data_IF_002817199807
#
_entry.id   IF_002817199807
#
_cell.length_a   1.000
_cell.length_b   1.000
_cell.length_c   1.000
_cell.angle_alpha   90.00
_cell.angle_beta   90.00
_cell.angle_gamma   90.00
#
_symmetry.space_group_name_H-M   'P 1'
#
loop_
_entity.id
_entity.type
_entity.pdbx_description
1 polymer ?
#
# COMPACT_ATOMS: atom_id res chain seq x y z
N UNK A 1 -31.92 -3.37 9.22
CA UNK A 1 -30.97 -2.44 9.49
C UNK A 1 -30.68 -2.64 7.83
N UNK A 2 -30.59 -1.41 7.06
CA UNK A 2 -29.91 -1.48 5.57
C UNK A 2 -28.49 -1.01 5.46
N UNK A 3 -27.89 -1.79 5.35
CA UNK A 3 -26.18 -2.05 5.13
C UNK A 3 -26.38 -1.22 3.55
N UNK A 4 -24.90 -0.51 3.72
CA UNK A 4 -24.68 -0.25 1.68
C UNK A 4 -23.86 -1.18 1.19
N UNK A 5 -24.23 -1.81 0.19
CA UNK A 5 -23.56 -2.46 -0.42
C UNK A 5 -22.11 -2.03 -1.02
N UNK A 6 -22.48 -0.49 -1.08
CA UNK A 6 -21.42 0.13 -2.01
C UNK A 6 -21.31 1.76 -1.28
N UNK A 7 -20.01 1.74 -0.63
CA UNK A 7 -19.94 3.37 0.13
C UNK A 7 -18.69 3.59 -1.16
N UNK A 8 -18.87 4.76 -1.81
CA UNK A 8 -18.09 5.74 -2.45
C UNK A 8 -17.30 7.22 -2.47
N UNK A 9 -16.53 7.05 -2.27
CA UNK A 9 -15.69 8.42 -1.72
C UNK A 9 -15.16 9.08 -3.25
N UNK A 10 -16.13 9.84 -3.24
CA UNK A 10 -15.74 10.59 -5.05
C UNK A 10 -15.09 11.98 -4.64
N UNK A 11 -14.20 11.98 -5.29
CA UNK A 11 -13.69 13.00 -5.57
C UNK A 11 -12.56 14.00 -4.52
N UNK A 12 -11.86 12.94 -4.40
CA UNK A 12 -11.19 13.02 -3.17
C UNK A 12 -9.67 13.59 -3.33
N UNK A 13 -9.74 15.06 -2.51
CA UNK A 13 -8.75 15.82 -2.80
C UNK A 13 -7.54 15.56 -2.12
N UNK A 14 -5.95 15.74 -2.41
CA UNK A 14 -4.95 15.27 -1.34
C UNK A 14 -4.81 13.89 -1.61
N UNK A 15 -5.55 13.16 -1.02
CA UNK A 15 -5.03 11.90 -0.13
C UNK A 15 -6.09 11.35 1.28
N UNK A 16 -5.67 9.81 1.27
CA UNK A 16 -6.04 8.97 2.41
C UNK A 16 -5.54 8.97 3.20
N UNK A 17 -5.12 9.17 4.27
CA UNK A 17 -4.74 9.11 5.69
C UNK A 17 -5.64 8.57 7.04
N UNK A 18 -6.33 7.58 6.69
CA UNK A 18 -7.12 7.19 8.11
C UNK A 18 -6.61 5.90 8.75
N UNK A 19 -6.41 5.35 10.05
CA UNK A 19 -6.29 4.33 10.26
C UNK A 19 -7.34 3.93 10.32
N UNK A 20 -8.91 4.62 10.90
CA UNK A 20 -10.07 4.44 10.84
C UNK A 20 -10.92 3.66 9.47
N UNK A 21 -10.08 4.18 8.81
CA UNK A 21 -10.80 4.15 7.30
C UNK A 21 -9.92 2.55 7.11
N UNK A 22 -8.75 2.62 7.04
CA UNK A 22 -7.94 1.59 7.01
C UNK A 22 -8.65 -0.17 7.92
N UNK A 23 -8.64 0.31 9.20
CA UNK A 23 -9.47 -1.04 9.86
C UNK A 23 -10.56 -1.21 9.59
N UNK A 24 -11.57 -0.01 8.76
CA UNK A 24 -13.08 -0.52 8.65
C UNK A 24 -12.82 -1.17 6.99
N UNK A 25 -11.46 -0.97 6.82
CA UNK A 25 -12.32 -1.43 5.10
C UNK A 25 -11.74 -3.29 5.80
N UNK A 26 -10.87 -3.60 6.79
CA UNK A 26 -10.69 -5.13 6.90
C UNK A 26 -11.66 -5.46 7.81
N UNK A 27 -12.36 -5.29 8.94
CA UNK A 27 -13.08 -5.37 9.54
C UNK A 27 -13.97 -6.62 8.83
N UNK A 28 -14.03 -7.63 9.31
CA UNK A 28 -15.01 -8.63 9.25
C UNK A 28 -16.39 -8.12 9.56
N UNK A 29 -16.51 -7.63 10.66
CA UNK A 29 -17.79 -6.79 11.38
C UNK A 29 -17.49 -5.62 11.69
N UNK A 30 -18.72 -5.03 11.68
CA UNK A 30 -18.61 -3.76 12.25
C UNK A 30 -19.58 -3.51 13.25
N UNK A 31 -18.49 -3.11 14.66
CA UNK A 31 -19.85 -3.16 15.76
C UNK A 31 -19.63 -1.56 16.02
N UNK A 32 -21.09 -1.21 16.41
CA UNK A 32 -21.15 0.41 17.18
C UNK A 32 -22.19 0.34 17.77
N UNK A 33 -22.30 1.48 18.74
CA UNK A 33 -23.65 1.94 19.56
C UNK A 33 -24.92 2.31 18.70
N UNK A 34 -26.24 1.83 18.66
CA UNK A 34 -27.08 2.38 18.68
C UNK A 34 -27.59 4.08 19.02
N UNK A 35 -27.20 4.53 18.63
CA UNK A 35 -27.17 6.41 18.85
C UNK A 35 -28.86 6.37 19.38
N UNK A 36 -28.75 6.96 20.93
CA UNK A 36 -29.75 6.92 22.06
C UNK A 36 -29.87 5.50 22.61
N UNK A 37 -29.58 4.87 22.06
CA UNK A 37 -29.47 3.66 22.95
C UNK A 37 -28.31 3.03 23.15
N UNK A 38 -28.43 1.89 24.51
CA UNK A 38 -27.38 1.84 24.99
C UNK A 38 -26.76 0.70 24.51
N UNK A 39 -27.65 -0.13 23.43
CA UNK A 39 -27.30 -1.47 23.13
C UNK A 39 -25.80 -1.61 22.17
N UNK A 40 -25.62 -2.16 22.11
CA UNK A 40 -24.50 -2.04 20.82
C UNK A 40 -24.87 -3.35 19.45
N UNK A 41 -24.59 -3.06 18.35
CA UNK A 41 -25.23 -3.57 17.34
C UNK A 41 -24.20 -3.97 16.59
N UNK A 42 -23.88 -5.50 16.05
CA UNK A 42 -22.78 -5.76 15.07
C UNK A 42 -23.35 -6.30 13.87
N UNK A 43 -22.94 -6.13 13.07
CA UNK A 43 -22.84 -6.07 11.01
C UNK A 43 -21.78 -6.66 10.67
N UNK A 44 -22.41 -7.73 9.79
CA UNK A 44 -20.91 -8.47 8.39
C UNK A 44 -20.53 -7.05 8.13
N UNK A 45 -19.31 -6.82 7.38
CA UNK A 45 -18.91 -5.60 6.47
C UNK A 45 -18.93 -6.75 5.22
N UNK A 46 -20.00 -6.02 4.50
CA UNK A 46 -19.90 -6.71 2.76
C UNK A 46 -19.97 -5.55 2.07
N UNK A 47 -19.22 -4.27 2.57
CA UNK A 47 -19.41 -3.12 1.75
C UNK A 47 -17.97 -3.14 0.29
N UNK A 48 -18.19 -2.88 -0.65
CA UNK A 48 -17.13 -2.78 -1.54
C UNK A 48 -17.24 -0.88 -1.27
N UNK A 49 -15.49 -0.96 -1.01
CA UNK A 49 -15.40 0.83 -1.16
C UNK A 49 -14.59 0.99 -2.66
N UNK A 50 -15.18 2.41 -2.98
CA UNK A 50 -14.77 2.50 -3.99
C UNK A 50 -14.32 4.11 -3.89
N UNK A 51 -13.17 4.41 -4.13
CA UNK A 51 -12.43 5.94 -3.85
C UNK A 51 -12.09 6.21 -5.66
N UNK A 52 -12.80 7.74 -5.52
CA UNK A 52 -12.08 8.17 -6.68
C UNK A 52 -11.13 9.50 -6.46
N UNK A 53 -10.11 9.53 -7.41
CA UNK A 53 -9.80 10.60 -7.08
C UNK A 53 -8.21 10.86 -8.63
N UNK A 54 -8.11 12.18 -8.33
CA UNK A 54 -7.20 12.65 -9.41
C UNK A 54 -5.22 12.31 -8.65
N UNK A 55 -4.73 11.37 -9.30
CA UNK A 55 -3.38 11.31 -8.82
C UNK A 55 -3.05 11.19 -6.97
N UNK A 56 -4.48 10.69 -6.47
CA UNK A 56 -4.17 10.61 -4.77
C UNK A 56 -3.21 10.42 -4.19
N UNK A 57 -2.99 11.32 -2.99
CA UNK A 57 -1.41 10.57 -2.35
C UNK A 57 -2.46 9.45 -1.14
N UNK A 58 -1.73 8.29 -1.00
CA UNK A 58 -2.32 7.17 -0.06
C UNK A 58 -1.00 6.87 0.89
N UNK A 59 -1.37 6.37 2.65
CA UNK A 59 -0.11 6.02 3.18
C UNK A 59 -0.24 4.49 3.01
N UNK A 60 0.86 4.04 3.26
CA UNK A 60 1.10 2.61 2.94
C UNK A 60 0.19 1.58 3.34
N UNK A 61 -0.50 2.05 4.47
CA UNK A 61 -1.67 1.08 5.19
C UNK A 61 -3.24 0.85 3.85
N UNK A 62 -3.46 2.34 3.64
CA UNK A 62 -4.54 2.46 2.37
C UNK A 62 -3.89 1.73 1.29
N UNK A 63 -2.96 2.25 1.37
CA UNK A 63 -2.23 1.36 -0.31
C UNK A 63 -2.47 0.01 -0.35
N UNK A 64 -1.63 -0.14 0.69
CA UNK A 64 -1.74 -2.21 0.87
C UNK A 64 -3.20 -2.85 0.90
N UNK A 65 -3.74 -1.86 1.34
CA UNK A 65 -5.41 -2.70 1.06
C UNK A 65 -6.43 -1.96 -0.27
N UNK A 66 -5.73 -1.44 -1.16
CA UNK A 66 -6.35 -1.03 -2.65
C UNK A 66 -5.73 -1.88 -3.30
N UNK A 67 -7.02 -1.66 -4.21
CA UNK A 67 -6.28 -2.45 -5.66
C UNK A 67 -6.69 -0.83 -6.65
N UNK A 68 -5.63 -0.63 -7.81
CA UNK A 68 -5.80 0.43 -8.33
C UNK A 68 -6.30 0.71 -9.65
N UNK A 69 -6.71 1.13 -10.05
CA UNK A 69 -7.22 1.04 -11.20
C UNK A 69 -7.26 2.88 -12.11
N UNK A 70 -6.11 2.71 -12.86
CA UNK A 70 -5.63 4.21 -13.30
C UNK A 70 -6.47 4.19 -14.64
N UNK A 71 -7.13 5.16 -15.03
CA UNK A 71 -7.31 6.01 -16.20
C UNK A 71 -7.46 7.18 -16.82
N UNK A 72 -6.67 6.39 -17.68
CA UNK A 72 -5.76 7.37 -18.57
C UNK A 72 -6.71 7.56 -20.01
N UNK A 73 -7.32 9.24 -19.93
CA UNK A 73 -7.72 9.44 -21.35
C UNK A 73 -7.10 9.84 -22.22
N UNK A 74 -5.80 9.88 -22.49
CA UNK A 74 -4.91 9.69 -23.76
C UNK A 74 -4.97 11.31 -24.25
N UNK A 75 -5.81 12.12 -23.97
CA UNK A 75 -5.63 13.92 -24.14
C UNK A 75 -5.77 14.51 -22.64
N UNK A 76 -4.68 16.16 -22.88
CA UNK A 76 -5.16 16.75 -22.16
C UNK A 76 -6.25 17.57 -21.84
N UNK A 77 -7.56 17.35 -22.27
CA UNK A 77 -8.70 17.91 -21.93
C UNK A 77 -9.86 16.93 -21.99
N UNK A 78 -9.92 16.05 -21.15
CA UNK A 78 -10.42 15.00 -20.59
C UNK A 78 -11.97 15.39 -20.53
N UNK A 79 -12.65 16.08 -20.13
CA UNK A 79 -13.39 16.66 -20.04
C UNK A 79 -14.78 17.33 -21.47
N UNK A 80 -13.36 17.29 -22.41
CA UNK A 80 -13.89 17.57 -23.99
C UNK A 80 -14.11 16.18 -25.09
N UNK A 81 -13.86 15.03 -23.98
CA UNK A 81 -14.09 13.91 -24.99
C UNK A 81 -15.12 14.02 -25.60
N UNK A 82 -15.66 13.07 -26.91
CA UNK A 82 -16.40 12.53 -27.58
C UNK A 82 -16.48 11.13 -27.68
N UNK A 83 -17.05 10.81 -28.57
CA UNK A 83 -17.28 9.47 -29.23
C UNK A 83 -17.09 8.87 -28.52
N UNK A 84 -18.01 8.30 -27.35
CA UNK A 84 -18.32 7.42 -26.67
C UNK A 84 -19.16 6.53 -26.85
N UNK A 85 -18.39 4.88 -27.33
CA UNK A 85 -19.26 3.83 -27.26
C UNK A 85 -20.91 3.52 -27.25
N UNK A 86 -21.06 4.23 -26.17
CA UNK A 86 -22.15 4.03 -25.01
C UNK A 86 -22.34 5.47 -24.58
N UNK A 87 -23.24 6.40 -25.04
CA UNK A 87 -23.80 7.91 -24.94
C UNK A 87 -25.05 7.97 -24.48
N UNK A 88 -25.71 8.59 -23.62
CA UNK A 88 -25.41 8.63 -22.38
C UNK A 88 -25.16 7.37 -21.64
N UNK A 89 -24.10 7.29 -20.92
CA UNK A 89 -24.33 6.01 -20.50
C UNK A 89 -25.10 5.05 -19.36
N UNK A 90 -25.62 6.44 -18.46
CA UNK A 90 -26.25 5.79 -17.69
C UNK A 90 -27.59 5.62 -18.04
N UNK A 91 -28.19 6.21 -18.91
CA UNK A 91 -29.64 5.68 -19.95
C UNK A 91 -29.06 4.36 -20.69
N UNK A 92 -28.10 3.90 -21.47
CA UNK A 92 -27.68 2.92 -21.98
C UNK A 92 -27.49 1.84 -20.98
N UNK A 93 -27.15 1.93 -20.22
CA UNK A 93 -26.47 1.23 -18.53
C UNK A 93 -28.37 0.73 -18.51
N UNK A 94 -28.82 1.44 -18.40
CA UNK A 94 -30.36 1.04 -17.65
C UNK A 94 -31.47 0.66 -18.87
N UNK A 95 -31.47 0.80 -19.85
CA UNK A 95 -31.70 0.25 -21.00
C UNK A 95 -31.31 -1.25 -20.85
N UNK A 96 -29.92 -1.48 -21.06
CA UNK A 96 -29.07 -2.96 -21.55
C UNK A 96 -28.75 -3.38 -20.32
N UNK A 97 -29.67 -3.07 -19.38
CA UNK A 97 -29.19 -3.68 -17.72
C UNK A 97 -29.09 -5.30 -17.40
N UNK A 98 -30.21 -6.01 -18.02
CA UNK A 98 -30.20 -7.39 -17.93
C UNK A 98 -28.87 -7.88 -19.29
N UNK A 99 -28.80 -7.52 -20.22
CA UNK A 99 -27.51 -8.11 -20.79
C UNK A 99 -26.18 -8.01 -20.24
N UNK A 100 -26.29 -6.84 -19.74
CA UNK A 100 -24.99 -6.40 -18.76
C UNK A 100 -24.45 -7.44 -17.97
N UNK A 101 -25.72 -8.36 -16.79
CA UNK A 101 -25.86 -8.64 -15.68
C UNK A 101 -25.66 -10.01 -16.30
N UNK A 102 -26.33 -10.34 -16.98
CA UNK A 102 -26.24 -11.78 -18.30
C UNK A 102 -24.80 -12.11 -18.25
N UNK A 103 -23.86 -11.05 -18.83
CA UNK A 103 -22.42 -11.04 -19.58
C UNK A 103 -21.98 -11.40 -18.14
N UNK A 104 -21.88 -10.75 -16.88
CA UNK A 104 -21.50 -10.86 -15.76
C UNK A 104 -21.44 -12.21 -15.55
N UNK A 105 -22.84 -12.82 -15.06
CA UNK A 105 -22.62 -14.22 -15.02
C UNK A 105 -22.76 -15.08 -15.33
N UNK A 106 -22.47 -14.66 -16.77
CA UNK A 106 -21.68 -16.05 -18.13
C UNK A 106 -20.64 -16.06 -17.83
N UNK A 107 -19.85 -15.02 -17.22
CA UNK A 107 -18.25 -14.80 -17.34
C UNK A 107 -17.63 -15.75 -16.06
N UNK A 108 -18.72 -15.36 -14.89
CA UNK A 108 -19.00 -16.26 -13.57
C UNK A 108 -18.40 -17.49 -13.84
N UNK A 109 -19.99 -17.81 -14.46
CA UNK A 109 -20.02 -19.67 -14.29
C UNK A 109 -18.95 -20.32 -15.51
N UNK A 110 -18.90 -19.79 -16.55
CA UNK A 110 -17.66 -20.12 -17.53
C UNK A 110 -16.28 -20.75 -16.31
N UNK A 111 -15.46 -19.19 -15.69
CA UNK A 111 -14.74 -19.94 -15.02
C UNK A 111 -15.02 -20.81 -13.91
N UNK A 112 -16.11 -20.98 -13.36
CA UNK A 112 -16.70 -22.08 -12.35
C UNK A 112 -16.98 -23.61 -13.10
N UNK A 113 -17.50 -23.72 -13.81
CA UNK A 113 -17.43 -24.11 -14.71
C UNK A 113 -15.78 -24.95 -15.78
N UNK A 114 -14.88 -24.32 -15.68
CA UNK A 114 -13.12 -24.44 -16.01
C UNK A 114 -12.54 -24.69 -14.70
N UNK A 115 -13.88 -25.55 -13.62
CA UNK A 115 -12.91 -25.52 -12.46
C UNK A 115 -12.16 -24.46 -11.23
N UNK A 116 -12.74 -23.26 -11.52
CA UNK A 116 -12.58 -22.63 -10.60
C UNK A 116 -10.60 -22.17 -10.47
N UNK A 117 -10.26 -22.08 -11.06
CA UNK A 117 -8.63 -22.13 -11.01
C UNK A 117 -8.38 -20.52 -10.39
N UNK A 118 -7.86 -20.65 -9.19
CA UNK A 118 -6.80 -19.67 -8.70
C UNK A 118 -6.17 -18.81 -8.95
N UNK A 119 -5.53 -17.75 -8.89
CA UNK A 119 -4.43 -16.97 -8.67
C UNK A 119 -3.44 -17.23 -7.49
N UNK A 120 -2.07 -17.20 -7.99
CA UNK A 120 -1.21 -17.23 -7.22
C UNK A 120 -1.19 -16.26 -6.22
N UNK A 121 -0.59 -14.98 -7.01
CA UNK A 121 -0.87 -13.44 -6.55
C UNK A 121 -1.67 -13.05 -5.67
N UNK A 122 -1.72 -12.93 -4.54
CA UNK A 122 -1.94 -12.46 -3.25
C UNK A 122 -1.97 -11.08 -2.86
N UNK A 123 -2.99 -10.80 -2.02
CA UNK A 123 -3.17 -9.10 -1.59
C UNK A 123 -3.23 -9.44 0.02
N UNK A 124 -2.55 -8.81 0.81
CA UNK A 124 -2.87 -9.35 2.48
C UNK A 124 -3.66 -8.29 2.75
N UNK A 125 -4.15 -9.67 4.24
CA UNK A 125 -5.94 -9.30 4.65
C UNK A 125 -6.88 -9.11 3.25
N UNK A 126 -6.91 -9.90 2.15
CA UNK A 126 -7.64 -10.02 0.73
C UNK A 126 -7.27 -11.34 -0.04
N UNK A 127 -6.84 -12.35 1.07
CA UNK A 127 -6.14 -13.49 0.13
C UNK A 127 -7.04 -14.13 -0.85
N UNK A 128 -8.31 -14.06 0.30
CA UNK A 128 -9.15 -15.08 -0.35
C UNK A 128 -10.21 -14.46 -1.77
N UNK A 129 -9.93 -12.98 -1.70
CA UNK A 129 -10.37 -12.20 -3.04
C UNK A 129 -9.80 -12.31 -3.82
N UNK A 130 -8.15 -12.02 -3.62
CA UNK A 130 -7.44 -12.33 -4.92
C UNK A 130 -7.28 -13.41 -5.28
N UNK A 131 -7.32 -14.61 -4.63
CA UNK A 131 -7.30 -15.79 -5.88
C UNK A 131 -8.40 -16.09 -6.32
N UNK A 132 -10.14 -15.47 -5.95
CA UNK A 132 -10.83 -15.34 -6.89
C UNK A 132 -10.62 -15.15 -8.38
N UNK A 133 -10.26 -13.47 -7.47
CA UNK A 133 -10.66 -12.17 -8.75
C UNK A 133 -9.50 -12.52 -9.59
N UNK A 134 -8.06 -12.99 -9.40
CA UNK A 134 -7.18 -13.10 -9.88
C UNK A 134 -7.03 -14.22 -11.13
N UNK A 135 -7.83 -15.60 -10.52
CA UNK A 135 -8.29 -16.56 -11.44
C UNK A 135 -9.36 -16.18 -12.13
N UNK A 136 -10.02 -15.59 -11.92
CA UNK A 136 -11.14 -15.40 -12.72
C UNK A 136 -10.80 -14.30 -14.27
N UNK A 137 -9.72 -13.12 -13.73
CA UNK A 137 -9.69 -12.46 -14.81
C UNK A 137 -8.27 -12.80 -15.66
N UNK A 138 -7.46 -13.84 -15.36
CA UNK A 138 -6.60 -14.75 -15.99
C UNK A 138 -7.41 -15.71 -16.64
N UNK A 139 -8.14 -16.62 -16.48
CA UNK A 139 -9.29 -17.55 -17.30
C UNK A 139 -9.87 -16.60 -18.46
N UNK A 140 -9.93 -15.75 -17.99
CA UNK A 140 -10.86 -14.87 -19.31
C UNK A 140 -9.84 -14.46 -20.24
N UNK A 141 -8.30 -14.18 -19.95
CA UNK A 141 -7.38 -13.98 -20.84
C UNK A 141 -7.31 -12.82 -20.63
N UNK A 142 -7.45 -11.96 -19.44
CA UNK A 142 -7.03 -10.89 -18.63
C UNK A 142 -5.67 -11.07 -17.79
N UNK A 143 -4.87 -10.12 -18.76
CA UNK A 143 -3.42 -10.23 -17.75
C UNK A 143 -3.12 -8.58 -16.94
N UNK A 144 -1.88 -8.86 -16.21
CA UNK A 144 -2.24 -7.32 -15.40
C UNK A 144 -2.20 -7.89 -13.93
N UNK A 145 -3.13 -8.75 -13.49
CA UNK A 145 -3.70 -8.56 -12.10
C UNK A 145 -2.79 -8.66 -10.92
N UNK A 146 -2.77 -7.16 -10.16
CA UNK A 146 -1.84 -6.84 -9.49
C UNK A 146 -0.48 -6.66 -9.99
N UNK A 147 -0.14 -6.61 -11.05
CA UNK A 147 1.15 -6.29 -11.49
C UNK A 147 1.38 -4.97 -11.27
N UNK A 148 0.67 -4.08 -11.31
CA UNK A 148 1.05 -2.37 -10.80
C UNK A 148 1.26 -2.56 -9.20
N UNK A 149 0.72 -3.03 -8.36
CA UNK A 149 1.05 -2.95 -7.07
C UNK A 149 1.77 -2.33 -6.51
N UNK A 150 3.36 -2.80 -6.82
CA UNK A 150 5.01 -1.92 -6.61
C UNK A 150 4.74 -1.13 -6.26
N UNK A 151 4.65 -0.44 -7.90
CA UNK A 151 4.74 0.84 -8.61
C UNK A 151 4.14 2.13 -7.24
N UNK A 152 2.49 1.57 -6.82
CA UNK A 152 1.71 1.71 -6.20
C UNK A 152 2.08 1.98 -5.01
N UNK A 153 2.43 1.17 -4.48
CA UNK A 153 3.02 1.20 -3.18
C UNK A 153 4.43 1.90 -3.11
N UNK A 154 5.44 1.76 -3.57
CA UNK A 154 6.16 3.33 -3.97
C UNK A 154 5.84 4.69 -4.02
N UNK A 155 4.58 4.71 -4.52
CA UNK A 155 4.16 5.87 -4.97
C UNK A 155 3.62 6.44 -3.73
N UNK A 156 2.52 5.17 -2.99
CA UNK A 156 2.41 6.05 -1.42
C UNK A 156 3.36 6.04 -0.46
N UNK A 157 4.59 5.75 -0.78
CA UNK A 157 6.07 5.85 0.44
C UNK A 157 6.87 6.27 0.02
N UNK A 158 7.42 7.12 -0.61
CA UNK A 158 8.36 7.71 -1.30
C UNK A 158 9.24 8.08 -0.27
N UNK A 159 8.93 8.74 0.91
CA UNK A 159 10.41 8.30 1.89
C UNK A 159 11.00 7.47 2.32
N UNK A 160 10.00 6.16 2.02
CA UNK A 160 10.81 4.56 2.73
C UNK A 160 11.84 4.31 0.99
N UNK A 161 11.17 5.00 -0.61
CA UNK A 161 12.41 4.75 -0.70
C UNK A 161 13.74 5.68 -0.85
N UNK A 162 13.19 6.92 -0.87
CA UNK A 162 14.70 7.59 -0.37
C UNK A 162 15.15 6.93 0.91
N UNK A 163 14.56 6.66 1.70
CA UNK A 163 15.75 6.25 2.95
C UNK A 163 16.42 4.87 1.62
N UNK A 164 15.67 3.44 1.54
CA UNK A 164 16.55 2.04 1.29
C UNK A 164 17.45 3.10 0.85
N UNK A 165 17.41 4.19 -0.21
CA UNK A 165 18.45 4.40 -0.91
C UNK A 165 19.78 5.13 -0.24
N UNK A 166 19.40 5.79 0.75
CA UNK A 166 20.43 6.33 2.10
C UNK A 166 20.90 5.21 2.44
N UNK A 167 20.03 4.19 3.00
CA UNK A 167 20.62 3.05 3.86
C UNK A 167 21.86 2.11 2.73
N UNK A 168 21.63 1.87 1.47
CA UNK A 168 22.65 1.68 0.34
C UNK A 168 23.84 2.22 0.38
N UNK A 169 23.88 3.68 0.44
CA UNK A 169 25.08 4.65 0.57
C UNK A 169 25.40 4.60 1.37
N UNK A 170 25.23 4.76 2.59
CA UNK A 170 25.58 4.11 4.16
C UNK A 170 26.20 3.03 4.30
N UNK A 171 25.99 1.86 3.75
CA UNK A 171 26.05 0.80 3.58
C UNK A 171 27.73 0.92 2.43
N UNK A 172 27.64 1.31 1.40
CA UNK A 172 28.67 1.22 0.81
C UNK A 172 29.82 2.31 1.21
N UNK A 173 29.85 3.00 2.19
CA UNK A 173 30.55 4.01 2.70
C UNK A 173 30.97 3.66 4.76
N UNK A 174 30.25 2.76 4.82
CA UNK A 174 31.02 2.38 6.34
C UNK A 174 30.71 0.93 6.69
N UNK A 175 29.67 0.22 6.03
CA UNK A 175 29.54 -0.95 5.84
C UNK A 175 29.49 -1.31 7.68
N UNK A 176 29.68 -2.32 8.09
CA UNK A 176 29.52 -2.63 9.55
C UNK A 176 29.70 -1.57 10.87
N UNK A 177 30.50 -0.41 10.09
CA UNK A 177 30.82 0.16 11.16
C UNK A 177 29.80 0.69 11.89
N UNK A 178 30.03 1.18 13.20
CA UNK A 178 29.19 1.82 14.01
C UNK A 178 29.27 3.59 14.15
N UNK A 179 28.65 4.25 13.52
CA UNK A 179 28.76 5.82 13.14
C UNK A 179 27.70 6.66 14.04
N UNK A 180 28.04 8.08 14.07
CA UNK A 180 27.46 8.77 14.65
C UNK A 180 26.35 8.99 13.90
N UNK A 181 24.98 9.65 13.87
CA UNK A 181 24.20 10.49 13.62
C UNK A 181 24.72 11.16 12.99
N UNK A 182 25.74 12.10 13.62
CA UNK A 182 25.96 13.51 12.86
C UNK A 182 27.00 12.96 11.81
N UNK A 183 27.55 11.71 11.58
CA UNK A 183 28.78 11.59 10.13
C UNK A 183 27.26 11.04 9.47
N UNK A 184 26.70 10.72 9.92
CA UNK A 184 25.38 10.00 8.86
C UNK A 184 24.24 10.98 8.01
N UNK A 185 24.19 12.06 8.99
CA UNK A 185 23.96 13.31 8.65
C UNK A 185 24.51 13.86 7.23
N UNK A 186 25.94 14.11 7.47
CA UNK A 186 26.95 14.70 6.93
C UNK A 186 27.07 14.18 5.30
N UNK A 187 26.69 12.44 5.17
CA UNK A 187 26.45 11.80 4.18
C UNK A 187 25.33 12.06 3.50
N UNK A 188 24.56 11.97 4.04
CA UNK A 188 22.89 12.37 3.79
C UNK A 188 23.26 13.87 3.18
N UNK A 189 23.53 15.04 3.71
CA UNK A 189 23.58 16.00 2.81
C UNK A 189 24.78 15.92 1.69
N UNK A 190 25.64 15.62 1.82
CA UNK A 190 26.71 15.68 0.79
C UNK A 190 26.03 15.19 -0.52
N UNK A 191 25.53 13.71 -0.58
CA UNK A 191 25.30 12.83 -1.38
C UNK A 191 23.49 13.66 -1.51
N UNK A 192 22.72 14.58 -1.06
CA UNK A 192 21.48 15.41 -1.32
C UNK A 192 20.69 14.31 -1.39
N UNK A 193 20.46 13.50 -0.34
CA UNK A 193 19.58 12.22 -0.13
C UNK A 193 18.58 12.43 1.17
N UNK A 194 17.20 12.23 0.82
CA UNK A 194 16.57 12.22 2.40
C UNK A 194 15.99 13.40 2.80
N UNK A 195 15.43 14.41 1.92
CA UNK A 195 15.19 15.63 2.50
C UNK A 195 14.57 15.92 3.53
N UNK A 196 13.42 14.82 3.15
CA UNK A 196 12.36 14.86 4.48
C UNK A 196 13.32 15.06 5.93
N UNK A 197 14.21 14.15 5.86
CA UNK A 197 15.02 13.87 7.39
C UNK A 197 16.53 14.88 7.46
N UNK A 198 16.85 15.61 6.44
CA UNK A 198 17.61 16.56 6.63
C UNK A 198 17.20 18.38 6.82
N UNK A 199 16.18 18.52 6.00
CA UNK A 199 15.54 19.56 6.74
C UNK A 199 15.74 20.53 7.93
N UNK A 200 16.06 21.29 7.52
CA UNK A 200 15.98 22.48 8.79
C UNK A 200 16.97 23.95 9.04
N UNK A 201 16.07 24.94 9.58
CA UNK A 201 16.78 26.15 9.81
C UNK A 201 17.69 26.22 10.43
N UNK A 202 18.68 25.11 11.59
CA UNK A 202 19.94 25.20 11.87
C UNK A 202 20.63 23.97 11.83
N UNK A 203 21.79 24.07 12.01
CA UNK A 203 22.20 22.62 12.21
C UNK A 203 21.50 22.10 12.89
N UNK A 204 21.54 22.02 14.47
CA UNK A 204 20.98 21.23 15.54
C UNK A 204 19.93 20.96 15.43
N UNK A 205 18.83 21.58 14.47
CA UNK A 205 17.38 21.26 14.36
C UNK A 205 17.55 20.61 12.77
N UNK A 206 18.32 19.85 12.33
CA UNK A 206 18.50 19.36 11.09
C UNK A 206 19.09 18.10 11.94
N UNK A 207 19.98 17.97 12.76
CA UNK A 207 20.25 17.19 13.49
C UNK A 207 19.63 16.09 14.23
N UNK A 208 18.58 17.20 14.76
CA UNK A 208 17.58 16.39 15.73
C UNK A 208 16.14 15.38 14.90
N UNK A 209 16.23 16.42 13.79
CA UNK A 209 15.40 15.41 12.95
C UNK A 209 15.82 14.07 12.42
N UNK A 210 17.12 14.52 11.83
CA UNK A 210 17.49 13.09 11.10
C UNK A 210 17.21 12.22 12.39
N UNK A 211 18.16 12.51 13.21
CA UNK A 211 18.50 11.55 14.76
C UNK A 211 16.89 10.82 15.13
N UNK A 212 15.94 11.76 14.57
CA UNK A 212 14.44 10.61 14.84
C UNK A 212 14.16 10.21 13.80
N UNK A 213 14.39 10.53 12.42
CA UNK A 213 14.26 9.63 11.19
C UNK A 213 15.07 8.35 11.63
N UNK A 214 16.23 8.24 11.96
CA UNK A 214 16.84 6.92 12.61
C UNK A 214 16.86 6.44 13.42
N UNK A 215 15.90 6.53 14.31
CA UNK A 215 15.33 6.09 15.53
C UNK A 215 13.89 5.19 15.19
N UNK A 216 13.38 5.84 14.12
CA UNK A 216 11.76 5.55 13.88
C UNK A 216 12.34 3.87 12.78
N UNK A 217 13.60 3.85 12.25
CA UNK A 217 14.17 2.75 11.41
C UNK A 217 14.91 2.14 12.39
N UNK A 218 15.33 1.85 13.19
CA UNK A 218 15.81 1.12 14.27
C UNK A 218 15.02 0.00 14.24
N UNK A 219 16.25 -1.54 13.83
CA UNK A 219 15.84 -2.99 13.86
C UNK A 219 14.75 -3.07 12.72
N UNK A 220 14.77 -2.23 11.46
CA UNK A 220 13.58 -2.34 10.48
C UNK A 220 14.77 -3.00 9.34
N UNK A 221 14.81 -4.17 8.88
CA UNK A 221 15.08 -4.40 7.41
C UNK A 221 15.09 -3.50 6.48
N UNK A 222 15.89 -3.52 5.51
CA UNK A 222 15.87 -3.17 3.94
C UNK A 222 17.13 -4.11 3.23
N UNK A 223 16.42 -4.84 2.45
CA UNK A 223 16.79 -5.78 1.66
C UNK A 223 17.37 -6.85 2.63
N UNK A 224 19.01 -7.00 1.97
CA UNK A 224 19.62 -7.67 3.56
C UNK A 224 20.54 -6.54 4.56
N UNK A 225 20.31 -5.56 4.55
CA UNK A 225 20.61 -4.59 6.00
C UNK A 225 19.46 -4.73 6.29
N UNK A 226 19.94 -4.81 8.07
CA UNK A 226 19.59 -4.22 9.07
C UNK A 226 20.10 -3.26 10.03
N UNK A 227 19.26 -2.28 10.42
CA UNK A 227 19.49 -0.90 11.06
C UNK A 227 19.41 -1.73 12.34
N UNK A 228 20.75 -1.57 13.24
CA UNK A 228 21.17 -1.63 14.78
C UNK A 228 21.82 -0.69 14.90
N UNK A 229 21.63 -0.50 16.35
CA UNK A 229 22.60 0.51 17.59
C UNK A 229 23.28 -0.36 18.67
N UNK A 230 24.70 0.37 18.38
CA UNK A 230 25.47 0.21 19.48
C UNK A 230 25.75 0.87 20.58
N UNK A 231 25.24 1.06 21.98
CA UNK A 231 25.14 1.72 22.84
C UNK A 231 26.94 2.41 23.16
N UNK A 232 26.78 3.66 22.83
CA UNK A 232 28.24 4.12 23.41
C UNK A 232 28.57 4.46 24.74
N UNK A 233 29.41 3.78 25.48
CA UNK A 233 29.64 4.59 27.03
C UNK A 233 29.62 5.08 27.42
N UNK A 234 30.49 6.35 26.21
CA UNK A 234 31.16 7.57 26.54
C UNK A 234 30.42 8.80 26.56
N UNK A 235 29.49 8.46 25.28
CA UNK A 235 28.70 9.41 24.78
C UNK A 235 27.04 9.64 25.39
N UNK A 236 26.47 10.38 25.62
CA UNK A 236 24.64 10.64 25.69
C UNK A 236 24.04 9.95 24.25
N UNK A 237 24.72 9.54 23.35
CA UNK A 237 24.20 9.16 21.73
C UNK A 237 24.43 8.12 21.42
N UNK A 238 23.22 7.39 20.86
CA UNK A 238 23.65 6.08 20.19
C UNK A 238 24.47 6.15 18.55
N UNK A 239 25.13 5.27 18.75
CA UNK A 239 25.65 5.07 17.41
C UNK A 239 25.17 4.16 16.62
N UNK A 240 25.20 4.21 15.05
CA UNK A 240 24.11 3.25 14.21
C UNK A 240 25.40 2.44 13.37
N UNK A 241 24.70 1.61 13.03
CA UNK A 241 25.38 0.48 12.41
C UNK A 241 24.42 -0.57 11.53
N UNK A 242 24.66 -1.13 10.13
CA UNK A 242 24.33 -1.88 9.44
C UNK A 242 24.09 -2.95 10.03
N UNK A 243 24.14 -4.35 9.82
CA UNK A 243 24.28 -5.55 10.04
C UNK A 243 23.77 -6.41 8.50
N UNK A 244 24.32 -7.11 7.93
CA UNK A 244 24.02 -8.42 7.14
C UNK A 244 23.39 -9.11 7.82
N UNK A 245 22.07 -9.24 7.45
CA UNK A 245 21.48 -10.52 7.63
C UNK A 245 20.62 -11.20 6.37
N UNK A 246 22.18 -12.12 6.26
CA UNK A 246 21.56 -13.42 5.42
C UNK A 246 20.67 -14.47 6.03
N UNK A 247 19.68 -14.67 5.19
CA UNK A 247 18.29 -15.38 6.03
C UNK A 247 17.37 -16.14 5.07
N UNK A 248 17.49 -17.33 4.83
CA UNK A 248 16.83 -17.82 3.76
C UNK A 248 15.10 -17.85 4.84
N UNK A 249 14.22 -17.50 4.03
CA UNK A 249 13.25 -17.44 4.41
C UNK A 249 12.05 -18.86 4.84
N UNK A 250 13.05 -19.69 4.37
CA UNK A 250 12.60 -21.45 4.60
C UNK A 250 13.57 -22.26 5.03
N UNK A 251 13.56 -22.85 6.35
CA UNK A 251 14.20 -23.59 6.67
C UNK A 251 12.30 -24.94 6.93
N UNK A 252 12.42 -25.57 5.96
CA UNK A 252 11.72 -26.47 6.31
C UNK A 252 12.39 -27.50 6.65
N UNK A 253 13.37 -27.45 8.03
CA UNK A 253 13.39 -28.87 8.84
C UNK A 253 12.53 -29.43 8.72
N UNK A 254 12.74 -30.98 7.27
CA UNK A 254 11.73 -32.00 7.54
C UNK A 254 12.62 -32.70 8.65
N UNK A 255 11.92 -32.66 9.59
CA UNK A 255 12.51 -33.96 10.73
C UNK A 255 11.58 -34.77 10.10
N UNK A 256 12.62 -35.97 9.42
CA UNK A 256 12.84 -37.35 9.21
C UNK A 256 11.78 -37.55 10.62
N UNK A 257 10.66 -38.95 10.54
CA UNK A 257 10.70 -40.02 11.55
C UNK A 257 9.14 -39.99 10.88
#
# INVERSE_FOLDING_TARGET
SRGSPIIAVDNLQGGLWSAQVAAAVTAEFWEDRLLGKTQMVRFPNRALWLVSANNPKLSMEIARRCVRIRIDPGQEQPWKRTGFKHDPIREWVRQNRWELVRAILTLIQHWIASGAPHAEKTLGSFEAWARVMGGMVRHLGLEGFLEDSDEFYEAADPESGEMAAFITAWWDRHAETPVTPATLLALAEAEKMIPFATSGATDAARLARFGRALSQIRDRRFGDLKVTVSKNKKRCSNDYRLVQVTGNLFNHSKESD
#
